data_IF_993643487274
#
_entry.id   IF_993643487274
#
_cell.length_a   1.000
_cell.length_b   1.000
_cell.length_c   1.000
_cell.angle_alpha   90.00
_cell.angle_beta   90.00
_cell.angle_gamma   90.00
#
_symmetry.space_group_name_H-M   'P 1'
#
loop_
_entity.id
_entity.type
_entity.pdbx_description
1 polymer ?
#
# COMPACT_ATOMS: atom_id res chain seq x y z
N UNK A 1 -45.58 -66.43 15.82
CA UNK A 1 -46.08 -64.96 14.16
C UNK A 1 -46.20 -63.78 15.29
N UNK A 2 -45.35 -62.82 14.37
CA UNK A 2 -45.09 -61.85 14.79
C UNK A 2 -43.96 -61.39 15.36
N UNK A 3 -42.49 -60.72 15.85
CA UNK A 3 -42.63 -59.33 15.11
C UNK A 3 -43.02 -58.57 16.50
N UNK A 4 -42.58 -57.71 17.34
CA UNK A 4 -40.97 -57.45 17.00
C UNK A 4 -40.17 -56.71 18.25
N UNK A 5 -38.95 -56.31 18.76
CA UNK A 5 -38.28 -55.59 17.88
C UNK A 5 -36.87 -56.00 18.17
N UNK A 6 -35.28 -55.37 18.13
CA UNK A 6 -34.02 -55.53 18.66
C UNK A 6 -33.86 -54.46 19.59
N UNK A 7 -32.86 -54.66 20.26
CA UNK A 7 -31.59 -54.19 21.46
C UNK A 7 -30.91 -55.27 22.37
N UNK A 8 -29.88 -55.41 22.15
CA UNK A 8 -28.60 -54.27 22.12
C UNK A 8 -27.04 -55.00 22.31
N UNK A 9 -26.29 -55.18 21.20
CA UNK A 9 -25.34 -55.95 21.36
C UNK A 9 -24.16 -55.24 21.53
N UNK A 10 -23.40 -55.29 22.55
CA UNK A 10 -22.39 -54.45 23.79
C UNK A 10 -21.11 -55.14 22.71
N UNK A 11 -20.72 -54.04 21.38
CA UNK A 11 -19.64 -54.26 21.40
C UNK A 11 -18.04 -52.92 21.55
N UNK A 12 -17.63 -52.55 22.71
CA UNK A 12 -16.92 -51.81 23.51
C UNK A 12 -15.59 -51.47 21.95
N UNK A 13 -15.80 -50.73 21.09
CA UNK A 13 -14.92 -50.64 20.25
C UNK A 13 -13.76 -49.25 20.74
N UNK A 14 -12.76 -49.29 20.98
CA UNK A 14 -11.81 -47.98 21.46
C UNK A 14 -11.59 -47.24 20.20
N UNK A 15 -12.80 -45.82 20.62
CA UNK A 15 -12.41 -44.58 20.09
C UNK A 15 -11.26 -43.43 20.42
N UNK A 16 -10.08 -43.72 19.68
CA UNK A 16 -9.25 -42.94 19.92
C UNK A 16 -9.87 -41.55 19.57
N UNK A 17 -9.63 -40.73 20.42
CA UNK A 17 -9.80 -39.00 19.91
C UNK A 17 -8.45 -38.64 19.64
N UNK A 18 -7.91 -38.54 18.61
CA UNK A 18 -7.13 -37.65 18.41
C UNK A 18 -7.64 -36.62 18.51
N UNK A 19 -7.17 -35.63 19.24
CA UNK A 19 -7.55 -34.31 19.31
C UNK A 19 -6.17 -33.75 18.58
N UNK A 20 -6.04 -33.42 17.36
CA UNK A 20 -5.71 -32.77 15.79
C UNK A 20 -5.41 -31.11 16.87
N UNK A 21 -4.56 -31.09 17.88
CA UNK A 21 -4.09 -29.61 18.20
C UNK A 21 -3.26 -29.05 17.10
N UNK A 22 -4.34 -28.45 15.67
CA UNK A 22 -3.64 -27.46 14.85
C UNK A 22 -3.10 -26.09 15.72
N UNK A 23 -1.85 -25.95 15.43
CA UNK A 23 -1.02 -25.06 16.04
C UNK A 23 -1.38 -23.66 14.53
N UNK A 24 -2.34 -22.56 14.84
CA UNK A 24 -2.57 -21.96 14.02
C UNK A 24 -1.38 -21.08 13.80
N UNK A 25 -0.61 -21.82 12.55
CA UNK A 25 0.75 -21.00 12.05
C UNK A 25 0.18 -19.82 11.38
N UNK A 26 0.54 -19.06 12.23
CA UNK A 26 0.40 -17.37 11.50
C UNK A 26 1.56 -17.30 11.08
N UNK A 27 2.05 -17.07 9.76
CA UNK A 27 2.81 -16.54 9.37
C UNK A 27 4.00 -15.69 10.40
N UNK A 28 4.20 -15.99 11.45
CA UNK A 28 5.20 -14.85 12.66
C UNK A 28 6.38 -15.23 11.72
N UNK A 29 7.06 -13.77 11.85
CA UNK A 29 8.62 -13.49 10.97
C UNK A 29 9.68 -14.73 11.37
N UNK A 30 9.59 -15.80 10.68
CA UNK A 30 10.76 -16.74 11.03
C UNK A 30 12.00 -16.78 9.73
N UNK A 31 12.27 -15.57 10.20
CA UNK A 31 13.78 -15.12 9.78
C UNK A 31 14.37 -15.50 8.74
N UNK A 32 13.28 -14.92 7.36
CA UNK A 32 13.44 -15.34 6.12
C UNK A 32 14.29 -14.18 5.77
N UNK A 33 15.34 -14.59 4.90
CA UNK A 33 16.38 -14.01 4.34
C UNK A 33 15.66 -12.95 3.35
N UNK A 34 15.24 -11.92 3.45
CA UNK A 34 14.95 -11.21 1.69
C UNK A 34 15.93 -11.33 0.77
N UNK A 35 15.74 -11.76 -0.09
CA UNK A 35 16.88 -11.41 -1.16
C UNK A 35 16.51 -10.47 -1.87
N UNK A 36 18.19 -9.91 -2.23
CA UNK A 36 18.18 -8.84 -3.33
C UNK A 36 17.11 -8.98 -4.43
N UNK A 37 17.34 -7.26 -4.53
CA UNK A 37 16.13 -7.20 -6.08
C UNK A 37 16.96 -7.17 -7.16
N UNK A 38 16.39 -7.77 -7.74
CA UNK A 38 16.93 -8.09 -9.35
C UNK A 38 16.51 -6.76 -10.45
N UNK A 39 15.28 -6.12 -9.70
CA UNK A 39 14.33 -5.35 -10.23
C UNK A 39 13.78 -4.49 -9.17
N UNK A 40 13.44 -2.95 -9.91
CA UNK A 40 12.60 -2.24 -9.14
C UNK A 40 11.77 -1.53 -10.03
N UNK A 41 10.48 -1.91 -10.25
CA UNK A 41 9.22 -1.37 -10.87
C UNK A 41 9.01 -0.05 -10.46
N UNK A 42 9.05 1.25 -11.36
CA UNK A 42 8.31 2.66 -10.31
C UNK A 42 6.92 2.56 -11.35
N UNK A 43 5.90 2.86 -10.44
CA UNK A 43 4.85 3.18 -11.07
C UNK A 43 4.57 4.35 -11.52
N UNK A 44 4.43 5.23 -12.82
CA UNK A 44 4.71 6.72 -13.28
C UNK A 44 2.58 6.68 -13.17
N UNK A 45 2.39 7.60 -12.05
CA UNK A 45 1.23 8.12 -12.28
C UNK A 45 0.66 8.91 -13.91
N UNK A 46 1.30 9.01 -14.92
CA UNK A 46 1.11 10.17 -15.78
C UNK A 46 0.33 11.47 -15.13
N UNK A 47 -0.35 11.85 -16.17
CA UNK A 47 -0.96 13.52 -15.62
C UNK A 47 -2.66 12.68 -15.80
N UNK A 48 -3.22 13.21 -15.09
CA UNK A 48 -4.70 13.03 -14.75
C UNK A 48 -5.86 13.23 -16.22
N UNK A 49 -6.66 12.18 -16.81
CA UNK A 49 -7.23 12.14 -18.13
C UNK A 49 -6.40 12.47 -19.21
N UNK A 50 -5.13 11.84 -19.29
CA UNK A 50 -4.32 11.69 -20.36
C UNK A 50 -3.82 10.83 -20.63
N UNK A 51 -4.44 9.56 -20.17
CA UNK A 51 -4.57 7.85 -20.67
C UNK A 51 -3.02 7.41 -21.28
N UNK A 52 -1.83 8.36 -20.14
CA UNK A 52 -0.08 8.23 -19.81
C UNK A 52 0.34 7.84 -18.61
N UNK A 53 -0.68 6.83 -18.15
CA UNK A 53 0.28 6.16 -16.90
C UNK A 53 1.35 4.90 -17.54
N UNK A 54 2.83 4.72 -16.82
CA UNK A 54 3.36 4.10 -17.30
C UNK A 54 4.42 3.06 -16.16
N UNK A 55 4.42 2.08 -16.27
CA UNK A 55 5.43 1.25 -15.56
C UNK A 55 7.24 1.42 -16.11
N UNK A 56 8.09 1.96 -15.21
CA UNK A 56 9.33 1.88 -15.37
C UNK A 56 9.77 1.32 -15.10
N UNK A 57 10.67 0.09 -15.40
CA UNK A 57 11.53 -0.76 -14.78
C UNK A 57 12.97 -0.50 -14.61
N UNK A 58 13.75 -0.83 -14.00
CA UNK A 58 15.35 -0.91 -13.77
C UNK A 58 15.79 -1.91 -13.37
N UNK A 59 16.38 -2.48 -14.19
CA UNK A 59 17.17 -3.75 -13.70
C UNK A 59 18.71 -2.89 -13.23
N UNK A 60 18.99 -3.85 -11.99
CA UNK A 60 20.12 -3.51 -10.70
C UNK A 60 21.36 -4.56 -11.26
N UNK A 61 21.09 -5.33 -12.05
CA UNK A 61 22.28 -6.20 -12.58
C UNK A 61 23.09 -5.47 -13.88
N UNK A 62 22.33 -4.33 -14.76
CA UNK A 62 22.90 -4.00 -15.52
C UNK A 62 22.62 -2.28 -15.79
N UNK A 63 22.61 -1.63 -14.89
CA UNK A 63 21.96 -0.09 -14.30
C UNK A 63 20.64 0.16 -15.44
N UNK A 64 20.21 -0.66 -16.28
CA UNK A 64 19.35 0.25 -17.35
C UNK A 64 17.84 0.45 -16.67
N UNK A 65 17.36 1.49 -17.24
CA UNK A 65 15.82 1.67 -16.88
C UNK A 65 15.29 1.82 -18.00
N UNK A 66 13.81 0.80 -18.02
CA UNK A 66 12.53 1.28 -19.86
C UNK A 66 11.59 1.95 -18.83
N UNK A 67 11.18 3.10 -19.55
CA UNK A 67 10.53 3.86 -18.95
C UNK A 67 9.20 3.64 -18.95
N UNK A 68 8.77 2.63 -20.35
CA UNK A 68 7.18 1.78 -20.30
C UNK A 68 7.74 0.74 -20.92
N UNK A 69 7.53 0.19 -19.64
CA UNK A 69 8.27 -1.91 -19.62
C UNK A 69 6.62 -2.31 -19.70
N UNK A 70 5.55 -1.66 -19.47
CA UNK A 70 4.19 -2.29 -19.76
C UNK A 70 3.96 -2.74 -21.02
N UNK A 71 4.02 -1.46 -22.13
CA UNK A 71 3.97 -1.16 -23.46
C UNK A 71 4.71 -2.39 -23.76
N UNK A 72 5.87 -2.12 -23.66
CA UNK A 72 7.36 -3.19 -24.31
C UNK A 72 6.28 -4.56 -24.14
N UNK A 73 6.21 -5.47 -22.89
CA UNK A 73 5.52 -6.23 -22.50
C UNK A 73 4.40 -6.89 -23.37
N UNK A 74 3.47 -6.16 -23.47
CA UNK A 74 2.19 -6.02 -23.95
C UNK A 74 1.92 -4.96 -25.10
N UNK A 75 2.42 -4.52 -25.64
CA UNK A 75 1.94 -3.74 -26.92
C UNK A 75 0.64 -2.73 -26.85
N UNK A 76 0.29 -2.36 -25.28
CA UNK A 76 -0.37 -1.17 -24.99
C UNK A 76 -0.26 -0.29 -24.24
N UNK A 77 -0.99 0.71 -23.71
CA UNK A 77 -0.44 1.20 -22.94
C UNK A 77 -1.31 1.19 -21.09
N UNK A 78 -0.64 1.23 -20.08
CA UNK A 78 -1.19 1.04 -18.78
C UNK A 78 -2.38 1.65 -18.46
N UNK A 79 -2.86 3.09 -18.82
CA UNK A 79 -4.12 3.71 -18.85
C UNK A 79 -3.83 4.78 -17.95
N UNK A 80 -4.59 5.23 -17.30
CA UNK A 80 -5.20 6.45 -16.37
C UNK A 80 -5.08 6.37 -15.23
N UNK A 81 -4.06 7.47 -14.05
CA UNK A 81 -3.71 7.84 -12.90
C UNK A 81 -3.22 6.43 -12.64
N UNK A 82 -2.38 6.06 -12.60
CA UNK A 82 -1.66 4.67 -11.47
C UNK A 82 -1.63 5.27 -10.19
N UNK A 83 -2.26 4.47 -9.07
CA UNK A 83 -2.08 5.07 -7.84
C UNK A 83 -1.80 4.31 -6.95
N UNK A 84 -1.71 2.80 -6.82
CA UNK A 84 -0.57 2.44 -6.09
C UNK A 84 -0.42 0.87 -6.71
N UNK A 85 1.26 -0.01 -6.45
CA UNK A 85 0.94 -0.68 -6.76
C UNK A 85 2.04 -1.58 -5.80
N UNK A 86 1.61 -2.60 -5.76
CA UNK A 86 1.79 -4.13 -4.51
C UNK A 86 2.14 -5.28 -5.55
N UNK A 87 3.25 -5.79 -4.77
CA UNK A 87 3.91 -7.64 -5.13
C UNK A 87 3.15 -8.80 -4.74
N UNK A 88 2.15 -9.04 -4.83
CA UNK A 88 1.70 -10.08 -3.30
C UNK A 88 1.72 -11.56 -4.51
N UNK A 89 1.78 -13.09 -4.45
CA UNK A 89 1.83 -14.16 -4.67
C UNK A 89 2.17 -14.47 -5.98
N UNK A 90 3.95 -14.01 -6.73
CA UNK A 90 4.30 -13.67 -7.62
C UNK A 90 3.53 -13.07 -8.66
N UNK A 91 2.53 -11.94 -8.25
CA UNK A 91 2.24 -11.17 -9.23
C UNK A 91 2.54 -9.82 -8.94
N UNK A 92 2.69 -8.50 -9.91
CA UNK A 92 2.50 -7.18 -9.53
C UNK A 92 1.19 -6.88 -9.75
N UNK A 93 0.37 -6.29 -8.65
CA UNK A 93 -0.76 -5.40 -8.48
C UNK A 93 -0.82 -4.12 -8.73
N UNK A 94 -2.03 -3.28 -9.71
CA UNK A 94 -1.29 -2.28 -9.79
C UNK A 94 -2.62 -1.32 -9.85
N UNK A 95 -3.17 -0.88 -9.62
CA UNK A 95 -4.47 0.18 -8.69
C UNK A 95 -4.55 1.42 -9.87
N UNK A 96 -5.16 1.75 -10.83
CA UNK A 96 -5.68 2.32 -11.53
C UNK A 96 -6.75 3.30 -11.98
N UNK A 97 -6.63 4.32 -11.49
CA UNK A 97 -7.86 5.41 -10.94
C UNK A 97 -8.61 5.21 -11.40
N UNK A 98 -8.40 6.39 -12.34
CA UNK A 98 -9.44 7.11 -13.55
C UNK A 98 -9.45 6.18 -14.43
N UNK A 99 -9.05 4.92 -14.69
CA UNK A 99 -9.11 3.70 -15.72
C UNK A 99 -10.12 2.83 -14.68
N UNK A 100 -9.75 3.18 -13.59
CA UNK A 100 -10.94 2.38 -12.47
C UNK A 100 -11.09 0.89 -12.97
N UNK A 101 -9.98 0.52 -12.44
CA UNK A 101 -9.41 -1.17 -12.64
C UNK A 101 -8.59 -1.47 -11.73
N UNK A 102 -7.94 -2.53 -11.30
CA UNK A 102 -6.64 -3.47 -11.22
C UNK A 102 -5.98 -4.40 -12.22
N UNK A 103 -4.86 -3.34 -13.11
CA UNK A 103 -4.20 -4.23 -13.27
C UNK A 103 -3.19 -5.21 -13.09
N UNK A 104 -3.28 -6.88 -13.28
CA UNK A 104 -2.57 -7.50 -12.71
C UNK A 104 -1.82 -8.50 -14.02
N UNK A 105 0.02 -8.40 -13.31
CA UNK A 105 0.79 -9.10 -14.67
C UNK A 105 1.73 -9.92 -13.77
N UNK A 106 2.56 -10.75 -14.47
CA UNK A 106 3.26 -11.79 -14.32
C UNK A 106 4.85 -10.83 -13.08
N UNK A 107 5.86 -11.24 -12.56
CA UNK A 107 6.83 -10.39 -12.36
C UNK A 107 7.58 -9.47 -13.05
N UNK A 108 7.86 -10.17 -14.48
CA UNK A 108 7.78 -9.93 -15.71
C UNK A 108 6.91 -8.66 -16.23
N UNK A 109 6.49 -8.04 -16.40
CA UNK A 109 5.25 -6.94 -16.57
C UNK A 109 4.17 -7.60 -17.74
N UNK A 110 4.01 -8.98 -18.48
CA UNK A 110 2.79 -9.03 -18.76
C UNK A 110 1.70 -9.21 -18.60
N UNK A 111 0.37 -9.09 -19.43
CA UNK A 111 -0.90 -8.88 -18.10
C UNK A 111 -1.29 -10.53 -18.29
N UNK A 112 -1.47 -10.58 -16.94
CA UNK A 112 -2.49 -11.88 -16.72
C UNK A 112 -4.03 -11.85 -16.32
N UNK A 113 -4.16 -10.16 -16.35
CA UNK A 113 -5.97 -9.85 -16.05
C UNK A 113 -5.92 -8.79 -15.76
N UNK A 114 -6.71 -7.64 -16.54
CA UNK A 114 -7.52 -6.48 -15.64
C UNK A 114 -9.08 -6.99 -14.74
N UNK A 115 -8.96 -6.45 -14.06
CA UNK A 115 -10.31 -6.45 -13.04
C UNK A 115 -10.81 -5.12 -12.82
N UNK A 116 -12.25 -5.16 -13.39
CA UNK A 116 -12.78 -3.79 -13.27
C UNK A 116 -13.47 -3.55 -11.84
N UNK A 117 -13.45 -2.36 -11.50
CA UNK A 117 -13.75 -2.04 -10.58
C UNK A 117 -14.99 -0.69 -10.73
N UNK A 118 -16.11 -1.12 -11.05
CA UNK A 118 -17.29 0.15 -11.42
C UNK A 118 -18.62 -0.72 -10.53
N UNK A 119 -19.61 0.34 -10.57
CA UNK A 119 -20.66 0.58 -10.37
C UNK A 119 -21.76 0.13 -11.15
N UNK A 120 -22.29 -0.63 -12.17
CA UNK A 120 -22.97 -0.40 -13.45
C UNK A 120 -21.49 0.37 -14.46
N UNK A 121 -21.99 1.68 -14.54
CA UNK A 121 -21.15 2.43 -15.30
C UNK A 121 -21.00 3.48 -14.91
N UNK A 122 -20.26 3.68 -13.50
CA UNK A 122 -19.86 4.41 -13.10
C UNK A 122 -18.70 3.88 -12.03
N UNK A 123 -17.56 4.64 -12.62
CA UNK A 123 -16.26 4.39 -12.38
C UNK A 123 -16.02 4.04 -10.39
N UNK A 124 -15.74 3.32 -9.50
CA UNK A 124 -14.98 3.64 -8.25
C UNK A 124 -14.17 4.61 -7.67
N UNK A 125 -13.16 4.79 -8.82
CA UNK A 125 -11.90 5.47 -8.78
C UNK A 125 -11.41 4.50 -7.61
N UNK A 126 -10.04 3.55 -7.85
CA UNK A 126 -9.72 2.49 -6.50
C UNK A 126 -8.60 3.53 -6.41
N UNK A 127 -8.19 3.36 -5.26
CA UNK A 127 -6.70 4.27 -4.92
C UNK A 127 -6.06 3.07 -4.10
N UNK A 128 -5.70 2.69 -2.51
CA UNK A 128 -4.60 1.46 -2.36
C UNK A 128 -4.90 0.21 -2.63
N UNK A 129 -4.39 -0.69 -2.48
CA UNK A 129 -4.33 -2.19 -2.11
C UNK A 129 -3.48 -3.13 -0.91
N UNK A 130 -4.55 -3.61 -0.46
CA UNK A 130 -3.95 -4.56 0.99
C UNK A 130 -4.04 -5.55 0.53
N UNK A 131 -3.44 -6.47 1.15
CA UNK A 131 -3.76 -8.10 0.89
C UNK A 131 -4.05 -8.75 2.36
N UNK A 132 -4.43 -10.14 2.41
CA UNK A 132 -4.55 -10.50 3.32
C UNK A 132 -4.91 -12.06 3.18
N UNK A 133 -3.83 -13.27 3.38
CA UNK A 133 -4.70 -14.55 2.80
C UNK A 133 -4.42 -14.41 1.10
N UNK A 134 -5.33 -15.58 0.62
CA UNK A 134 -5.74 -15.28 -0.71
C UNK A 134 -6.61 -14.33 -1.00
N UNK A 135 -6.69 -13.24 -0.80
CA UNK A 135 -7.81 -12.22 -1.12
C UNK A 135 -6.69 -10.83 -1.07
N UNK A 136 -6.83 -9.70 -1.85
CA UNK A 136 -6.95 -8.49 -2.10
C UNK A 136 -7.62 -7.22 -1.74
N UNK A 137 -7.40 -6.41 -1.27
CA UNK A 137 -8.51 -5.36 -0.83
C UNK A 137 -8.18 -4.24 -1.20
N UNK A 138 -9.13 -3.36 -1.85
CA UNK A 138 -8.57 -2.29 -2.85
C UNK A 138 -9.94 -1.32 -2.44
N UNK A 139 -9.53 -0.18 -1.34
CA UNK A 139 -10.54 0.90 -1.17
C UNK A 139 -10.48 2.13 -2.41
N UNK A 140 -12.09 2.46 -2.46
CA UNK A 140 -11.61 3.49 -3.95
C UNK A 140 -13.15 4.70 -2.84
N UNK A 141 -12.99 5.86 -3.99
CA UNK A 141 -13.02 6.90 -3.48
C UNK A 141 -14.65 7.04 -3.74
N UNK A 142 -15.85 6.19 -3.90
CA UNK A 142 -16.92 5.98 -4.12
C UNK A 142 -17.47 5.30 -2.28
N UNK A 143 -16.68 5.20 -1.57
CA UNK A 143 -16.73 5.13 -0.21
C UNK A 143 -17.25 3.46 0.08
N UNK A 144 -16.75 2.68 -1.31
CA UNK A 144 -16.04 1.19 -0.83
C UNK A 144 -14.75 0.51 -0.66
N UNK A 145 -15.14 -1.05 -0.35
CA UNK A 145 -13.91 -1.51 -0.71
C UNK A 145 -14.10 -3.13 -1.37
N UNK A 146 -13.39 -2.85 -2.13
CA UNK A 146 -13.81 -4.12 -3.16
C UNK A 146 -12.85 -5.36 -2.79
N UNK A 147 -12.97 -6.88 -2.60
CA UNK A 147 -12.21 -7.78 -2.26
C UNK A 147 -12.12 -8.80 -3.63
N UNK A 148 -11.32 -8.52 -3.49
CA UNK A 148 -10.50 -9.90 -4.93
C UNK A 148 -9.74 -11.06 -4.03
N UNK A 149 -10.49 -11.94 -5.07
CA UNK A 149 -10.04 -13.45 -4.96
C UNK A 149 -8.33 -13.08 -5.48
N UNK A 150 -7.22 -13.76 -4.95
CA UNK A 150 -5.76 -13.67 -5.80
C UNK A 150 -5.46 -14.91 -6.97
N UNK A 151 -6.77 -16.11 -6.62
CA UNK A 151 -6.13 -17.35 -7.62
C UNK A 151 -7.50 -16.65 -8.67
N UNK A 152 -8.22 -16.44 -8.86
CA UNK A 152 -9.34 -16.19 -9.52
C UNK A 152 -9.30 -14.62 -10.25
N UNK A 153 -8.99 -13.74 -9.98
CA UNK A 153 -8.22 -12.50 -10.21
C UNK A 153 -9.68 -11.45 -10.56
N UNK A 154 -11.11 -12.22 -9.41
CA UNK A 154 -12.39 -11.17 -9.67
C UNK A 154 -12.72 -10.65 -8.32
N UNK A 155 -13.58 -9.42 -8.10
CA UNK A 155 -14.00 -9.22 -6.95
C UNK A 155 -15.18 -10.27 -6.92
N UNK A 156 -15.35 -10.61 -5.36
CA UNK A 156 -16.08 -11.58 -4.86
C UNK A 156 -17.18 -10.72 -3.77
N UNK A 157 -16.96 -10.44 -3.38
CA UNK A 157 -17.70 -8.91 -2.51
C UNK A 157 -16.95 -7.39 -2.68
N UNK A 158 -17.97 -6.58 -2.55
CA UNK A 158 -18.03 -5.35 -1.86
C UNK A 158 -18.52 -4.87 -0.63
N UNK A 159 -18.01 -4.09 0.56
CA UNK A 159 -18.76 -3.30 1.73
C UNK A 159 -17.99 -2.35 1.40
N UNK A 160 -18.77 -1.43 2.61
CA UNK A 160 -18.72 -0.01 2.88
C UNK A 160 -17.91 0.45 3.93
N UNK A 161 -17.16 1.76 3.56
CA UNK A 161 -16.61 2.37 4.11
C UNK A 161 -16.55 3.92 4.79
N UNK A 162 -15.61 4.54 5.26
CA UNK A 162 -16.64 6.22 5.44
C UNK A 162 -16.02 6.67 3.89
N UNK A 163 -16.25 8.30 3.88
CA UNK A 163 -16.30 8.77 2.97
C UNK A 163 -14.71 9.20 2.33
N UNK A 164 -14.59 8.95 0.99
CA UNK A 164 -13.46 9.00 -0.05
C UNK A 164 -12.05 8.28 0.72
N UNK A 165 -12.33 6.63 0.87
CA UNK A 165 -11.30 6.06 1.27
C UNK A 165 -10.08 6.66 0.26
N UNK A 166 -8.78 6.64 0.85
CA UNK A 166 -7.56 6.81 0.41
C UNK A 166 -6.53 5.73 0.50
N UNK A 167 -6.67 5.25 1.63
CA UNK A 167 -5.77 4.33 1.74
C UNK A 167 -5.75 3.07 2.34
N UNK A 168 -5.45 1.54 2.70
CA UNK A 168 -5.80 0.78 3.53
C UNK A 168 -4.45 -0.21 3.65
N UNK A 169 -4.58 -0.99 4.63
CA UNK A 169 -4.02 -1.79 5.56
C UNK A 169 -4.48 -2.97 6.60
N UNK A 170 -4.03 -4.33 6.20
CA UNK A 170 -4.73 -5.17 6.69
C UNK A 170 -3.34 -6.21 7.75
N UNK A 171 -4.06 -6.11 8.91
CA UNK A 171 -3.70 -7.23 9.79
C UNK A 171 -4.33 -7.58 10.90
N UNK A 172 -3.80 -8.39 11.33
CA UNK A 172 -4.64 -9.38 12.38
C UNK A 172 -6.34 -9.74 12.48
N UNK A 173 -6.60 -9.79 10.92
CA UNK A 173 -7.55 -10.22 10.57
C UNK A 173 -8.99 -9.00 10.25
N UNK A 174 -8.51 -7.59 10.17
CA UNK A 174 -8.95 -6.59 10.55
C UNK A 174 -8.07 -6.05 8.85
N UNK A 175 -9.49 -4.94 8.82
CA UNK A 175 -8.58 -3.67 7.77
C UNK A 175 -8.88 -2.59 8.14
N UNK A 176 -8.08 -1.58 8.05
CA UNK A 176 -8.27 -0.47 8.58
C UNK A 176 -7.97 0.82 7.08
N UNK A 177 -9.44 1.17 6.59
CA UNK A 177 -9.05 2.07 5.70
C UNK A 177 -9.49 3.49 6.38
N UNK A 178 -8.44 4.18 5.97
CA UNK A 178 -8.45 6.30 6.00
C UNK A 178 -9.47 6.39 4.68
N UNK A 179 -10.20 7.26 5.90
CA UNK A 179 -11.65 8.00 4.78
C UNK A 179 -11.00 9.85 5.02
N UNK A 180 -10.65 9.71 3.67
CA UNK A 180 -10.24 11.23 3.86
C UNK A 180 -11.15 12.28 3.23
N UNK A 181 -12.00 12.16 3.06
CA UNK A 181 -13.02 13.18 2.55
C UNK A 181 -12.33 13.86 1.52
N UNK A 182 -11.41 13.82 1.09
CA UNK A 182 -10.18 14.63 0.05
C UNK A 182 -10.96 15.34 -0.98
N UNK A 183 -12.26 14.69 -1.35
CA UNK A 183 -13.01 15.44 -2.74
C UNK A 183 -14.05 16.39 -2.27
N UNK A 184 -14.26 16.31 -0.86
CA UNK A 184 -15.14 17.47 -0.17
C UNK A 184 -14.42 18.76 -0.07
N UNK A 185 -13.10 19.39 -0.58
CA UNK A 185 -12.38 20.57 0.17
C UNK A 185 -13.25 21.59 0.27
N UNK A 186 -13.33 22.21 1.62
CA UNK A 186 -12.00 22.27 2.70
C UNK A 186 -12.22 21.18 3.67
N UNK A 187 -13.81 20.69 3.65
CA UNK A 187 -14.08 19.68 4.76
C UNK A 187 -13.69 18.52 4.52
N UNK A 188 -13.22 18.12 5.12
CA UNK A 188 -12.04 16.65 4.98
C UNK A 188 -12.56 15.73 6.25
N UNK A 189 -12.53 14.77 6.02
CA UNK A 189 -13.23 13.71 7.32
C UNK A 189 -12.00 13.60 8.03
N UNK A 190 -11.71 12.87 9.14
CA UNK A 190 -10.83 12.17 10.11
C UNK A 190 -11.24 11.14 10.94
N UNK A 191 -11.36 10.24 9.91
CA UNK A 191 -11.69 9.02 10.29
C UNK A 191 -10.93 7.63 9.23
N UNK A 192 -10.67 6.68 10.56
CA UNK A 192 -10.61 4.96 10.03
C UNK A 192 -11.19 4.14 10.30
N UNK A 193 -11.99 3.73 9.23
CA UNK A 193 -12.38 2.76 9.27
C UNK A 193 -12.19 1.40 10.01
N UNK A 194 -12.41 0.77 10.55
CA UNK A 194 -12.09 -0.59 10.73
C UNK A 194 -13.04 -1.65 10.01
N UNK A 195 -12.71 -2.91 9.39
CA UNK A 195 -13.70 -3.51 9.02
C UNK A 195 -12.63 -5.26 9.14
N UNK A 196 -14.16 -6.00 9.94
CA UNK A 196 -13.80 -7.53 10.09
C UNK A 196 -13.69 -7.91 8.61
N UNK A 197 -12.56 -8.84 8.57
CA UNK A 197 -12.03 -9.30 7.20
C UNK A 197 -12.93 -10.88 7.24
N UNK A 198 -13.59 -12.12 7.95
CA UNK A 198 -14.44 -12.76 8.01
C UNK A 198 -15.56 -12.53 7.60
N UNK A 199 -16.18 -11.55 8.59
CA UNK A 199 -17.74 -11.36 8.22
C UNK A 199 -17.57 -10.12 6.90
N UNK A 200 -16.67 -9.37 6.60
CA UNK A 200 -16.23 -8.36 5.55
C UNK A 200 -17.00 -7.27 6.02
N UNK A 201 -17.86 -6.88 7.12
CA UNK A 201 -18.24 -5.57 7.54
C UNK A 201 -17.97 -4.29 8.63
N UNK A 202 -17.77 -3.38 7.95
CA UNK A 202 -17.15 -2.81 9.16
C UNK A 202 -17.70 -2.61 10.64
N UNK A 203 -16.92 -2.45 11.35
CA UNK A 203 -17.02 -3.06 12.74
C UNK A 203 -16.70 -1.64 14.23
N UNK A 204 -15.79 -1.11 13.40
CA UNK A 204 -15.35 0.81 14.58
C UNK A 204 -15.34 1.83 13.03
N UNK A 205 -14.88 2.71 14.16
CA UNK A 205 -14.49 4.19 13.47
C UNK A 205 -13.66 4.40 14.32
N UNK A 206 -12.96 5.03 14.20
CA UNK A 206 -11.63 5.43 15.20
C UNK A 206 -11.25 6.65 14.38
N UNK A 207 -10.86 7.68 15.37
CA UNK A 207 -11.02 9.35 15.38
C UNK A 207 -9.86 9.40 15.36
N UNK A 208 -9.63 10.54 14.22
CA UNK A 208 -8.20 10.91 13.67
C UNK A 208 -7.55 12.12 13.58
N UNK A 209 -6.14 12.80 13.47
CA UNK A 209 -6.08 13.87 12.61
C UNK A 209 -6.55 14.11 11.18
N UNK A 210 -7.63 15.27 10.92
CA UNK A 210 -8.01 15.39 9.50
C UNK A 210 -7.26 15.31 8.40
N UNK A 211 -7.63 14.76 7.45
CA UNK A 211 -7.34 14.28 6.70
C UNK A 211 -6.40 13.17 6.36
N UNK A 212 -6.91 11.71 6.59
CA UNK A 212 -6.09 10.53 7.05
C UNK A 212 -5.59 9.96 5.14
N UNK A 213 -5.17 9.94 5.33
CA UNK A 213 -4.41 9.15 3.90
C UNK A 213 -4.11 8.15 3.71
N UNK A 214 -2.21 7.68 3.66
CA UNK A 214 -1.94 6.67 3.30
C UNK A 214 -1.87 5.93 5.10
N UNK A 215 -1.86 4.22 5.08
CA UNK A 215 -1.63 3.47 5.93
C UNK A 215 -0.55 2.08 5.66
N UNK A 216 -0.04 2.04 6.70
CA UNK A 216 1.02 0.88 6.64
C UNK A 216 0.97 0.02 7.90
N UNK A 217 1.10 -1.37 7.66
CA UNK A 217 1.78 -1.80 8.82
C UNK A 217 3.24 -1.67 8.88
N UNK A 218 3.52 -1.85 10.76
CA UNK A 218 5.08 -1.40 11.09
C UNK A 218 5.01 -3.32 11.35
N UNK A 219 7.00 -3.51 11.84
CA UNK A 219 6.91 -4.67 11.76
C UNK A 219 6.83 -4.88 13.50
N UNK A 220 6.64 -3.85 14.50
CA UNK A 220 5.92 -3.94 15.67
C UNK A 220 4.45 -4.28 15.96
N UNK A 221 3.75 -4.86 14.97
CA UNK A 221 2.22 -5.01 14.78
C UNK A 221 1.67 -3.73 15.08
N UNK A 222 1.75 -2.87 14.39
CA UNK A 222 1.16 -1.60 14.90
C UNK A 222 0.45 -0.99 13.54
N UNK A 223 -0.14 -0.21 13.33
CA UNK A 223 -0.67 0.54 12.15
C UNK A 223 -0.32 1.74 12.51
N UNK A 224 0.33 2.23 11.26
CA UNK A 224 0.74 3.70 10.81
C UNK A 224 0.09 4.18 9.81
N UNK A 225 -0.70 5.60 10.29
CA UNK A 225 -1.21 6.20 9.56
C UNK A 225 -0.82 7.97 8.99
N UNK A 226 -0.72 8.42 7.95
CA UNK A 226 -0.39 9.70 7.53
C UNK A 226 -1.58 10.50 7.44
N UNK A 227 -1.82 11.17 8.27
CA UNK A 227 -2.52 12.34 7.31
C UNK A 227 -2.03 14.00 7.07
N UNK A 228 -2.66 14.43 6.36
CA UNK A 228 -2.27 15.92 5.70
C UNK A 228 -2.72 17.05 6.65
N UNK A 229 -4.05 17.01 7.41
CA UNK A 229 -4.40 18.29 8.42
C UNK A 229 -5.25 18.76 7.46
N UNK A 230 -5.26 20.53 7.31
CA UNK A 230 -6.33 21.28 6.56
C UNK A 230 -5.56 22.00 5.55
N UNK A 231 -4.04 21.75 5.29
CA UNK A 231 -3.37 23.12 4.59
C UNK A 231 -3.77 24.68 5.26
N UNK A 232 -3.71 24.69 7.08
CA UNK A 232 -3.57 25.67 7.08
C UNK A 232 -3.58 25.26 9.09
N UNK A 233 -4.99 25.32 9.28
CA UNK A 233 -4.97 25.64 10.95
C UNK A 233 -4.61 24.05 11.92
N UNK A 234 -4.64 23.17 10.91
CA UNK A 234 -4.35 21.67 11.33
C UNK A 234 -3.14 20.96 10.59
N UNK A 235 -1.83 21.06 11.00
CA UNK A 235 -0.97 20.37 10.85
C UNK A 235 -1.08 19.27 10.25
N UNK A 236 -0.34 18.16 9.25
CA UNK A 236 -0.11 17.07 9.39
C UNK A 236 0.28 16.49 10.42
N UNK A 237 0.20 15.39 10.48
CA UNK A 237 0.33 14.04 11.38
C UNK A 237 0.99 12.84 10.89
N UNK A 238 1.97 11.95 11.24
CA UNK A 238 1.85 10.26 11.95
C UNK A 238 1.45 10.33 12.88
N UNK A 239 0.75 9.01 12.78
CA UNK A 239 -0.02 8.39 13.86
C UNK A 239 0.62 6.75 13.66
N UNK A 240 0.25 6.11 15.30
CA UNK A 240 0.33 5.17 15.48
C UNK A 240 -0.71 4.61 15.75
N UNK A 241 -1.93 3.14 15.45
CA UNK A 241 -2.81 2.98 15.72
C UNK A 241 -2.45 0.98 16.31
N UNK A 242 -2.73 1.17 17.68
CA UNK A 242 -3.13 -0.14 17.79
C UNK A 242 -3.97 -1.25 17.72
N UNK A 243 -3.84 -2.06 16.61
CA UNK A 243 -5.13 -3.23 16.43
C UNK A 243 -5.82 -3.83 17.36
N UNK A 244 -5.08 -4.23 18.51
CA UNK A 244 -6.03 -4.61 19.28
C UNK A 244 -6.50 -3.98 19.88
N UNK A 245 -6.77 -2.70 20.30
CA UNK A 245 -7.45 -2.08 21.18
C UNK A 245 -8.46 -1.00 19.47
N UNK A 246 -8.29 -0.87 18.46
CA UNK A 246 -8.30 0.23 17.98
C UNK A 246 -8.72 1.15 18.09
N UNK A 247 -7.21 1.90 18.54
CA UNK A 247 -7.32 3.06 19.24
C UNK A 247 -6.09 3.79 18.86
N UNK A 248 -5.86 5.03 18.67
CA UNK A 248 -4.54 5.98 18.41
C UNK A 248 -3.82 5.80 19.48
N UNK A 249 -2.51 5.04 19.76
CA UNK A 249 -1.79 5.25 20.93
C UNK A 249 -0.41 6.11 20.48
N UNK A 250 -0.18 6.75 19.72
CA UNK A 250 0.34 8.08 19.45
C UNK A 250 0.51 8.55 18.68
N UNK A 251 0.65 9.87 18.37
CA UNK A 251 0.99 10.62 17.47
C UNK A 251 2.36 11.71 17.52
N UNK A 252 2.53 11.89 16.04
CA UNK A 252 3.94 12.39 15.71
C UNK A 252 3.43 13.98 15.20
N UNK A 253 3.02 15.24 15.58
CA UNK A 253 2.72 16.08 15.03
C UNK A 253 2.98 16.41 14.42
N UNK A 254 2.89 17.94 13.67
CA UNK A 254 3.79 18.27 12.74
C UNK A 254 4.58 17.19 11.02
N UNK A 255 3.89 16.48 11.12
CA UNK A 255 4.65 16.01 9.85
C UNK A 255 3.73 16.56 8.63
N UNK A 256 5.03 16.91 7.82
CA UNK A 256 4.27 17.67 6.42
C UNK A 256 4.43 16.61 5.45
N UNK A 257 4.56 15.29 5.78
CA UNK A 257 4.92 14.03 5.11
C UNK A 257 3.83 13.89 3.40
N UNK A 258 4.28 13.94 2.40
CA UNK A 258 3.26 13.36 2.03
C UNK A 258 3.49 11.86 1.20
N UNK A 259 4.44 11.11 1.45
CA UNK A 259 4.48 9.61 1.30
C UNK A 259 5.80 9.26 2.72
N UNK A 260 5.10 8.19 3.27
CA UNK A 260 6.43 7.09 4.03
C UNK A 260 6.18 5.74 3.70
N UNK A 261 7.94 5.22 4.01
CA UNK A 261 8.49 3.80 4.13
C UNK A 261 8.22 3.44 5.79
N UNK A 262 8.47 2.00 5.70
CA UNK A 262 8.94 1.66 7.07
C UNK A 262 9.93 0.31 6.61
N UNK A 263 11.17 0.33 7.90
CA UNK A 263 11.88 -0.56 7.57
C UNK A 263 12.13 -0.87 9.57
N UNK A 264 12.17 -1.72 9.87
CA UNK A 264 12.48 -1.96 10.77
C UNK A 264 11.49 -0.82 12.23
N UNK A 265 12.64 -0.59 13.02
CA UNK A 265 12.04 0.48 13.80
C UNK A 265 12.88 2.24 13.33
N UNK A 266 12.40 2.07 11.86
CA UNK A 266 12.77 3.65 11.15
C UNK A 266 11.51 3.28 10.38
N UNK A 267 10.90 4.84 10.24
CA UNK A 267 10.25 5.66 8.93
C UNK A 267 10.76 6.57 9.08
N UNK A 268 10.73 6.33 7.57
CA UNK A 268 11.33 7.32 5.90
C UNK A 268 10.33 8.01 5.65
N UNK A 269 10.49 9.10 5.83
CA UNK A 269 9.62 10.19 5.24
C UNK A 269 9.87 11.19 4.08
N UNK A 270 9.35 11.56 2.92
CA UNK A 270 9.38 12.59 2.16
C UNK A 270 8.00 13.76 2.00
N UNK A 271 8.08 15.20 1.61
CA UNK A 271 8.12 16.14 1.98
C UNK A 271 8.47 17.34 0.85
N UNK A 272 7.25 17.86 -0.09
CA UNK A 272 7.46 19.27 -0.79
C UNK A 272 6.74 20.62 -0.47
N UNK A 273 7.58 21.49 0.37
CA UNK A 273 7.42 22.68 0.57
C UNK A 273 7.14 23.66 -0.25
N UNK A 274 5.52 23.49 -0.93
CA UNK A 274 5.77 24.71 -1.53
C UNK A 274 5.64 26.07 -1.56
N UNK A 275 5.95 26.33 -0.56
CA UNK A 275 6.42 27.73 -0.07
C UNK A 275 7.51 28.41 -0.32
N UNK A 276 8.74 27.28 -0.16
CA UNK A 276 9.87 27.41 0.21
C UNK A 276 10.60 27.01 -1.12
N UNK A 277 9.57 26.29 -1.67
CA UNK A 277 10.00 24.94 -3.32
C UNK A 277 10.93 24.29 -3.05
N UNK A 278 11.66 23.98 -1.63
CA UNK A 278 12.18 23.15 -1.30
C UNK A 278 12.11 21.76 -0.63
N UNK A 279 11.96 20.75 -1.34
CA UNK A 279 12.05 18.99 -0.12
C UNK A 279 12.92 18.53 0.83
N UNK A 280 12.14 17.97 1.52
CA UNK A 280 12.58 17.70 2.60
C UNK A 280 12.49 15.98 2.96
N UNK A 281 13.56 15.29 3.18
CA UNK A 281 13.67 13.62 3.35
C UNK A 281 14.09 13.39 4.67
N UNK A 282 13.16 12.93 5.61
CA UNK A 282 13.56 12.36 6.73
C UNK A 282 13.13 11.11 7.65
N UNK A 283 14.20 10.75 8.03
CA UNK A 283 13.84 9.71 9.13
C UNK A 283 13.51 9.60 10.16
N UNK A 284 12.60 8.91 11.06
CA UNK A 284 12.34 8.96 12.38
C UNK A 284 12.24 7.67 13.25
N UNK A 285 13.04 7.86 14.14
CA UNK A 285 13.24 6.11 15.20
C UNK A 285 11.67 5.92 15.76
N UNK A 286 11.20 4.86 15.82
CA UNK A 286 9.73 4.69 15.93
C UNK A 286 9.95 4.43 17.73
N UNK A 287 10.91 3.95 17.94
CA UNK A 287 11.00 3.74 19.55
C UNK A 287 11.20 4.90 20.67
N UNK A 288 12.08 5.90 19.80
CA UNK A 288 12.13 7.43 20.63
C UNK A 288 11.17 8.35 20.06
N UNK A 289 10.40 8.40 18.46
CA UNK A 289 9.88 9.71 17.67
C UNK A 289 10.47 10.41 17.34
N UNK A 290 12.25 10.41 17.78
CA UNK A 290 12.86 11.71 17.12
C UNK A 290 12.78 11.55 15.68
N UNK A 291 12.73 12.49 15.27
CA UNK A 291 13.12 12.86 13.40
C UNK A 291 14.41 13.50 13.52
N UNK A 292 15.02 13.09 12.29
CA UNK A 292 16.12 14.03 11.70
C UNK A 292 16.30 14.19 10.09
N UNK A 293 17.17 14.73 9.59
CA UNK A 293 17.41 14.31 8.03
C UNK A 293 17.77 13.54 7.94
N UNK A 294 17.81 12.43 6.59
CA UNK A 294 17.86 11.53 6.45
C UNK A 294 19.13 11.98 5.33
N UNK A 295 19.25 12.44 4.43
CA UNK A 295 19.95 12.77 3.43
C UNK A 295 21.25 13.21 4.06
N UNK A 296 22.72 12.89 3.93
CA UNK A 296 23.90 13.61 4.93
C UNK A 296 24.72 13.92 3.81
N UNK A 297 24.41 14.00 2.47
CA UNK A 297 25.83 14.47 1.44
C UNK A 297 25.14 15.44 0.80
N UNK A 298 24.34 16.27 0.94
CA UNK A 298 23.80 17.52 0.71
C UNK A 298 23.03 17.49 -1.11
N UNK A 299 22.50 16.09 -1.08
CA UNK A 299 22.48 15.63 -2.85
C UNK A 299 20.64 16.43 -2.52
N UNK A 300 20.73 17.56 -3.33
CA UNK A 300 19.16 18.19 -3.86
C UNK A 300 17.80 17.05 -4.57
N UNK A 301 16.63 17.04 -3.80
CA UNK A 301 15.72 16.16 -4.30
C UNK A 301 14.96 17.61 -5.08
N UNK A 302 14.37 17.72 -6.22
CA UNK A 302 13.41 18.38 -6.79
C UNK A 302 11.67 17.86 -6.42
N UNK A 303 10.97 17.92 -5.65
CA UNK A 303 9.28 17.62 -5.68
C UNK A 303 9.46 16.50 -5.30
N UNK A 304 9.71 15.82 -4.31
CA UNK A 304 9.99 14.86 -3.51
C UNK A 304 8.19 14.70 -3.27
N UNK A 305 7.79 13.10 -4.46
CA UNK A 305 6.49 12.54 -4.32
C UNK A 305 6.65 11.40 -3.69
N UNK A 306 7.37 10.42 -3.79
CA UNK A 306 6.95 9.18 -2.92
C UNK A 306 8.38 8.85 -2.61
N UNK A 307 8.04 7.89 -1.69
CA UNK A 307 9.50 7.08 -0.71
C UNK A 307 9.29 5.39 -0.91
N UNK A 308 10.08 4.66 -0.71
CA UNK A 308 10.42 3.57 -0.40
C UNK A 308 11.50 2.82 -0.04
N UNK A 309 11.74 1.69 0.58
CA UNK A 309 12.91 1.19 1.50
C UNK A 309 13.00 -0.30 0.87
N UNK A 310 14.16 -0.52 0.32
CA UNK A 310 14.67 -2.02 -0.02
C UNK A 310 14.60 -2.58 0.94
N UNK A 311 14.05 -3.25 2.10
CA UNK A 311 14.54 -3.98 3.61
C UNK A 311 15.13 -5.01 3.42
N UNK A 312 15.76 -5.56 2.00
CA UNK A 312 16.92 -6.82 1.92
C UNK A 312 18.34 -5.57 1.96
N UNK A 313 18.56 -4.30 1.35
CA UNK A 313 19.96 -3.67 1.66
C UNK A 313 20.05 -2.69 2.54
N UNK A 314 18.71 -1.82 2.99
CA UNK A 314 18.26 -0.92 3.72
C UNK A 314 18.47 0.28 3.11
N UNK A 315 18.38 0.49 1.36
CA UNK A 315 18.79 1.50 0.36
C UNK A 315 16.96 2.11 0.61
N UNK A 316 17.45 3.36 0.65
CA UNK A 316 15.95 3.98 0.40
C UNK A 316 16.17 5.05 -1.25
N UNK A 317 14.69 4.82 -1.76
CA UNK A 317 14.80 5.61 -2.73
C UNK A 317 13.36 6.48 -2.57
N UNK A 318 13.60 7.75 -3.66
CA UNK A 318 12.48 8.58 -3.30
C UNK A 318 12.33 9.11 -5.04
N UNK A 319 11.65 9.02 -5.35
CA UNK A 319 10.51 9.61 -6.26
C UNK A 319 10.28 11.16 -6.36
N UNK A 320 10.89 11.71 -7.60
CA UNK A 320 10.43 13.03 -7.76
C UNK A 320 9.83 13.18 -8.87
N UNK A 321 9.21 14.17 -9.05
CA UNK A 321 8.11 14.72 -10.30
C UNK A 321 9.44 15.62 -10.97
N UNK A 322 8.83 16.08 -12.17
CA UNK A 322 9.53 17.17 -12.76
C UNK A 322 8.30 18.29 -12.56
N UNK A 323 9.04 19.53 -12.56
CA UNK A 323 8.19 20.54 -12.04
C UNK A 323 6.73 21.50 -13.06
N UNK A 324 7.05 20.49 -14.15
CA UNK A 324 5.39 21.01 -15.13
C UNK A 324 4.69 20.03 -15.01
N UNK A 325 5.39 18.61 -13.91
CA UNK A 325 4.38 17.68 -13.77
C UNK A 325 3.55 16.90 -15.02
N UNK A 326 4.95 17.20 -16.25
CA UNK A 326 4.48 17.01 -17.70
C UNK A 326 5.53 16.19 -18.46
N UNK A 327 7.20 16.69 -18.12
CA UNK A 327 8.29 15.84 -18.64
C UNK A 327 8.26 14.87 -17.46
N UNK A 328 9.21 13.45 -17.75
CA UNK A 328 9.69 12.82 -17.15
C UNK A 328 10.42 13.02 -15.75
N UNK A 329 10.21 12.25 -14.37
CA UNK A 329 10.48 12.37 -12.77
C UNK A 329 11.76 11.46 -13.71
N UNK A 330 12.01 11.29 -11.48
CA UNK A 330 13.61 10.34 -11.50
C UNK A 330 13.22 9.41 -10.54
N UNK A 331 13.72 8.64 -9.81
CA UNK A 331 14.58 8.17 -9.07
C UNK A 331 15.52 7.89 -8.09
N UNK A 332 16.11 8.44 -7.40
CA UNK A 332 16.90 9.03 -6.58
C UNK A 332 17.14 7.91 -5.14
N UNK A 333 18.50 7.14 -5.70
CA UNK A 333 18.83 5.76 -4.62
C UNK A 333 19.81 6.39 -4.01
N UNK A 334 19.56 5.90 -2.44
CA UNK A 334 20.28 5.75 -1.07
C UNK A 334 20.80 5.25 -0.57
N UNK A 335 21.94 5.06 0.22
CA UNK A 335 22.41 4.20 0.81
C UNK A 335 21.53 4.30 2.27
N UNK A 336 21.51 3.17 3.32
CA UNK A 336 20.94 3.35 4.84
C UNK A 336 21.51 4.47 5.34
N UNK A 337 22.79 5.16 4.94
CA UNK A 337 23.34 6.29 5.74
C UNK A 337 23.14 7.89 5.10
N UNK A 338 22.04 7.71 4.05
CA UNK A 338 21.33 8.82 3.67
C UNK A 338 22.73 9.28 2.22
N UNK A 339 24.13 8.77 1.89
CA UNK A 339 24.71 8.97 0.68
C UNK A 339 23.79 8.84 -0.73
N UNK A 340 23.72 9.23 -1.49
CA UNK A 340 23.36 8.88 -3.13
C UNK A 340 23.82 7.97 -3.27
N UNK A 341 23.56 6.89 -4.28
CA UNK A 341 24.12 6.25 -4.96
C UNK A 341 24.44 6.07 -6.19
N UNK A 342 22.90 6.57 -6.49
CA UNK A 342 22.32 6.34 -8.07
C UNK A 342 21.28 7.44 -8.55
N UNK A 343 20.92 7.52 -9.75
CA UNK A 343 19.37 7.77 -10.16
C UNK A 343 19.36 7.77 -11.06
N UNK A 344 17.85 7.49 -11.42
CA UNK A 344 17.27 7.04 -12.94
C UNK A 344 16.41 7.88 -13.41
N UNK A 345 16.00 8.37 -14.34
CA UNK A 345 14.65 8.63 -15.36
C UNK A 345 13.42 7.87 -15.25
N UNK A 346 12.50 8.56 -15.34
CA UNK A 346 11.23 7.14 -15.54
C UNK A 346 10.42 7.59 -16.24
N UNK A 347 8.99 7.86 -16.17
CA UNK A 347 7.97 8.48 -16.49
C UNK A 347 7.28 9.57 -15.74
N UNK A 348 6.13 10.31 -16.51
CA UNK A 348 5.55 11.21 -15.47
C UNK A 348 4.96 11.10 -14.52
N UNK A 349 5.18 11.80 -13.11
CA UNK A 349 5.01 11.61 -11.86
C UNK A 349 5.21 10.33 -11.60
N UNK A 350 6.82 10.18 -11.21
CA UNK A 350 6.85 8.68 -10.39
C UNK A 350 6.22 9.24 -9.20
N UNK A 351 5.97 7.92 -8.19
CA UNK A 351 5.86 8.03 -7.10
C UNK A 351 5.87 6.34 -5.90
N UNK A 352 5.10 5.17 -6.65
CA UNK A 352 4.74 3.85 -6.14
C UNK A 352 6.30 3.26 -6.52
N UNK A 353 6.90 2.48 -5.61
CA UNK A 353 7.96 1.51 -6.24
C UNK A 353 7.97 -0.02 -5.48
N UNK A 354 7.86 -0.67 -6.20
CA UNK A 354 8.36 -2.03 -5.92
C UNK A 354 9.63 -2.84 -6.00
N UNK A 355 9.76 -4.23 -5.44
CA UNK A 355 11.41 -4.50 -5.25
C UNK A 355 10.86 -6.12 -6.07
N UNK A 356 11.10 -6.23 -7.06
CA UNK A 356 11.03 -7.78 -7.66
C UNK A 356 12.30 -8.55 -7.28
N UNK A 357 12.10 -9.56 -6.62
CA UNK A 357 13.21 -10.34 -6.16
C UNK A 357 13.58 -11.58 -6.92
#
# INVERSE_FOLDING_TARGET
MRQKNAFFLVLTMLFAVLVSSCSTNDPTNSGTIVQSAQSIYVLNQGTMNQDNSTLTMYNLSNETATTDWFNTQNGKGLGDTGNDMAIYGGKIYIVMNVSSYVEVTDLQGHELKQIPLFNGTVAREPREIAFYQNKAYVCSFDSTVARIDTSTLSVDAITKAGSNPDGICAIDGKLYVSNSGGLNYPNYSNTVSVIDIPTFTQTKTITVVTNPYLLKTGSDGKVYLLSHGNYGSISGAIQQIDPTTDAVTQTYSNSEAVDFALNGTKLYYCNFDYSTMQSSVKVMDLTTGTSTDFITDGTSIPLAAGIAVDAATGNVYVASSAADYVSDGTIYCFDSTGKKLFSFTTGVNPWKMVFVR
#
